data_IF_366273079619
#
_entry.id   IF_366273079619
#
_cell.length_a   1.000
_cell.length_b   1.000
_cell.length_c   1.000
_cell.angle_alpha   90.00
_cell.angle_beta   90.00
_cell.angle_gamma   90.00
#
_symmetry.space_group_name_H-M   'P 1'
#
loop_
_entity.id
_entity.type
_entity.pdbx_description
1 polymer ?
#
# COMPACT_ATOMS: atom_id res chain seq x y z
N UNK A 1 -5.69 0.55 2.26
CA UNK A 1 -4.11 1.67 1.97
C UNK A 1 -4.72 2.98 2.39
N UNK A 2 -3.80 3.48 3.12
CA UNK A 2 -3.77 4.74 3.47
C UNK A 2 -3.60 6.42 2.64
N UNK A 3 -4.83 6.52 2.29
CA UNK A 3 -5.23 7.80 1.63
C UNK A 3 -4.26 8.90 1.09
N UNK A 4 -3.58 9.07 2.88
CA UNK A 4 -2.51 10.42 2.87
C UNK A 4 -1.10 9.49 2.26
N UNK A 5 -0.59 8.24 2.19
CA UNK A 5 -0.01 7.76 2.33
C UNK A 5 0.16 7.46 0.27
N UNK A 6 -0.94 7.41 -0.50
CA UNK A 6 -0.49 7.30 -1.78
C UNK A 6 -0.60 8.16 -2.60
N UNK A 7 -1.07 9.36 -1.91
CA UNK A 7 -0.83 10.81 -2.16
C UNK A 7 0.15 11.65 -1.84
N UNK A 8 0.94 11.30 -1.25
CA UNK A 8 2.22 11.44 -0.88
C UNK A 8 3.42 11.10 -2.12
N UNK A 9 2.84 9.53 -2.18
CA UNK A 9 3.72 9.02 -2.70
C UNK A 9 3.58 9.88 -4.20
N UNK A 10 2.80 10.06 -4.75
CA UNK A 10 2.72 10.51 -6.10
C UNK A 10 3.23 12.43 -6.14
N UNK A 11 2.87 12.53 -4.98
CA UNK A 11 3.75 14.23 -4.30
C UNK A 11 5.09 13.82 -4.70
N UNK A 12 5.72 12.99 -3.47
CA UNK A 12 7.23 12.54 -4.01
C UNK A 12 8.02 12.41 -5.59
N UNK A 13 7.34 11.18 -6.08
CA UNK A 13 7.87 10.49 -7.07
C UNK A 13 7.79 12.32 -8.53
N UNK A 14 6.59 12.89 -8.14
CA UNK A 14 6.99 14.67 -8.95
C UNK A 14 7.85 15.28 -8.40
N UNK A 15 8.05 15.50 -7.40
CA UNK A 15 9.16 16.29 -6.99
C UNK A 15 10.43 15.88 -7.37
N UNK A 16 10.73 14.27 -7.13
CA UNK A 16 12.02 13.45 -7.81
C UNK A 16 12.12 13.90 -9.03
N UNK A 17 11.51 13.68 -9.67
CA UNK A 17 11.58 13.91 -11.58
C UNK A 17 11.84 15.67 -11.77
N UNK A 18 11.84 15.99 -10.81
CA UNK A 18 11.97 17.62 -11.00
C UNK A 18 10.92 18.75 -11.33
N UNK A 19 9.78 18.03 -11.03
CA UNK A 19 8.23 18.57 -11.53
C UNK A 19 8.01 19.80 -10.58
N UNK A 20 8.02 21.03 -11.49
CA UNK A 20 8.17 22.60 -11.46
C UNK A 20 6.73 23.00 -10.07
N UNK A 21 5.90 21.75 -9.81
CA UNK A 21 4.70 22.27 -8.61
C UNK A 21 3.98 20.89 -8.84
N UNK A 22 3.02 20.73 -7.68
CA UNK A 22 1.81 19.83 -7.56
C UNK A 22 1.09 19.40 -8.40
N UNK A 23 0.88 18.24 -8.80
CA UNK A 23 -0.17 18.03 -9.72
C UNK A 23 -1.92 17.61 -9.31
N UNK A 24 -1.83 18.84 -9.02
CA UNK A 24 -3.09 19.14 -8.05
C UNK A 24 -4.39 18.46 -8.65
N UNK A 25 -5.00 18.09 -9.68
CA UNK A 25 -6.27 17.36 -9.85
C UNK A 25 -5.56 15.52 -9.91
N UNK A 26 -3.87 15.78 -10.44
CA UNK A 26 -3.76 14.00 -10.01
C UNK A 26 -3.86 13.63 -8.75
N UNK A 27 -3.26 14.31 -7.57
CA UNK A 27 -3.70 14.22 -6.15
C UNK A 27 -4.53 13.78 -6.00
N UNK A 28 -5.74 14.48 -6.15
CA UNK A 28 -7.20 14.61 -6.13
C UNK A 28 -7.40 13.10 -6.05
N UNK A 29 -7.51 13.13 -7.73
CA UNK A 29 -7.75 11.61 -8.30
C UNK A 29 -7.27 10.43 -7.90
N UNK A 30 -5.83 10.75 -7.21
CA UNK A 30 -5.35 9.64 -6.42
C UNK A 30 -6.12 9.65 -4.67
N UNK A 31 -6.65 10.57 -4.40
CA UNK A 31 -7.41 10.35 -2.98
C UNK A 31 -8.36 9.97 -3.40
N UNK A 32 -9.55 10.00 -4.41
CA UNK A 32 -11.08 9.79 -4.79
C UNK A 32 -10.27 8.02 -5.28
N UNK A 33 -9.55 7.79 -5.56
CA UNK A 33 -9.33 6.35 -6.32
C UNK A 33 -9.29 5.34 -5.14
N UNK A 34 -8.13 5.87 -4.55
CA UNK A 34 -7.16 5.13 -2.77
C UNK A 34 -9.00 5.33 -2.33
N UNK A 35 -9.66 6.18 -1.63
CA UNK A 35 -10.97 6.27 -1.06
C UNK A 35 -11.96 4.85 -1.63
N UNK A 36 -12.13 5.25 -2.76
CA UNK A 36 -13.21 4.18 -3.75
C UNK A 36 -12.68 3.14 -3.31
N UNK A 37 -11.49 2.60 -3.59
CA UNK A 37 -11.02 1.28 -2.99
C UNK A 37 -10.86 0.44 -1.38
N UNK A 38 -10.56 2.05 -0.60
CA UNK A 38 -11.16 1.31 0.75
C UNK A 38 -12.38 1.05 0.81
N UNK A 39 -13.72 1.60 0.52
CA UNK A 39 -14.92 1.88 0.88
C UNK A 39 -15.53 0.16 -0.08
N UNK A 40 -14.92 -0.24 -1.31
CA UNK A 40 -15.13 -1.36 -1.41
C UNK A 40 -14.97 -2.37 -0.59
N UNK A 41 -13.44 -2.54 -0.85
CA UNK A 41 -12.58 -3.53 0.19
C UNK A 41 -13.13 -3.35 1.34
N UNK A 42 -13.70 -2.83 1.98
CA UNK A 42 -14.49 -3.19 3.55
C UNK A 42 -15.52 -3.30 3.18
N UNK A 43 -16.69 -3.02 2.17
CA UNK A 43 -17.80 -3.74 1.36
C UNK A 43 -17.82 -5.22 1.01
N UNK A 44 -16.98 -5.45 0.45
CA UNK A 44 -16.52 -7.11 0.16
C UNK A 44 -16.45 -7.82 1.58
N UNK A 45 -15.01 -7.47 2.18
CA UNK A 45 -14.71 -7.88 3.48
C UNK A 45 -15.74 -7.96 4.84
N UNK A 46 -17.09 -7.23 4.69
CA UNK A 46 -18.07 -7.01 5.77
C UNK A 46 -18.14 -8.62 6.53
N UNK A 47 -17.97 -9.47 5.74
CA UNK A 47 -18.22 -10.50 6.72
C UNK A 47 -16.89 -11.36 6.97
N UNK A 48 -16.01 -11.32 7.01
CA UNK A 48 -14.63 -11.25 7.63
C UNK A 48 -14.40 -10.49 8.42
N UNK A 49 -14.80 -9.38 8.02
CA UNK A 49 -14.93 -8.09 9.13
C UNK A 49 -15.38 -8.02 10.62
N UNK A 50 -16.13 -8.89 10.54
CA UNK A 50 -17.89 -9.21 11.15
C UNK A 50 -16.76 -10.35 12.40
N UNK A 51 -16.07 -11.17 11.84
CA UNK A 51 -15.38 -12.22 12.53
C UNK A 51 -13.84 -11.79 13.64
N UNK A 52 -12.97 -11.23 12.77
CA UNK A 52 -11.89 -10.06 12.71
C UNK A 52 -11.81 -8.66 13.33
N UNK A 53 -12.76 -8.19 12.62
CA UNK A 53 -12.63 -6.71 13.18
C UNK A 53 -13.98 -6.06 13.49
N UNK A 54 -15.14 -6.73 14.62
CA UNK A 54 -16.38 -6.31 14.40
C UNK A 54 -16.35 -5.01 15.21
N UNK A 55 -15.40 -4.04 15.32
CA UNK A 55 -15.83 -2.36 15.48
C UNK A 55 -15.65 -1.64 14.12
N UNK A 56 -15.44 -2.64 13.17
CA UNK A 56 -15.57 -1.61 12.00
C UNK A 56 -16.46 -1.05 11.37
N UNK A 57 -16.97 0.06 10.64
CA UNK A 57 -18.04 0.59 9.86
C UNK A 57 -19.15 -0.13 9.62
N UNK A 58 -19.38 -1.04 9.01
CA UNK A 58 -20.06 -1.93 8.26
C UNK A 58 -20.59 -3.06 9.50
N UNK A 59 -19.11 -3.78 9.54
CA UNK A 59 -20.02 -5.29 10.82
C UNK A 59 -20.75 -4.26 12.42
N UNK A 60 -19.77 -3.54 12.33
CA UNK A 60 -20.80 -2.49 13.29
C UNK A 60 -22.16 -1.99 13.26
N UNK A 61 -22.45 -2.08 12.28
CA UNK A 61 -23.86 -1.44 11.59
C UNK A 61 -23.99 0.52 11.74
N UNK A 62 -22.69 0.93 11.92
CA UNK A 62 -22.45 2.54 11.87
C UNK A 62 -22.65 2.70 10.55
N UNK A 63 -22.84 2.09 9.49
CA UNK A 63 -22.84 2.42 8.02
C UNK A 63 -23.52 1.03 7.41
N UNK A 64 -24.25 1.41 6.88
CA UNK A 64 -25.10 0.15 6.12
C UNK A 64 -24.27 -0.35 4.81
N UNK A 65 -24.62 -1.53 4.53
CA UNK A 65 -23.74 -1.89 3.16
C UNK A 65 -24.41 -1.13 1.96
N UNK A 66 -25.32 -0.57 2.01
CA UNK A 66 -26.16 0.28 0.83
C UNK A 66 -25.41 1.70 0.73
N UNK A 67 -25.64 2.17 2.09
CA UNK A 67 -24.47 3.37 1.99
C UNK A 67 -23.23 3.52 1.16
N UNK A 68 -22.14 2.41 1.72
CA UNK A 68 -21.00 2.34 1.29
C UNK A 68 -21.04 2.06 -0.03
N UNK A 69 -21.73 1.36 -0.87
CA UNK A 69 -22.16 1.23 -2.17
C UNK A 69 -22.14 2.59 -2.95
N UNK A 70 -23.47 3.54 -2.31
CA UNK A 70 -23.65 4.69 -2.52
C UNK A 70 -22.19 6.11 -2.48
N UNK A 71 -21.75 5.45 -1.41
CA UNK A 71 -20.29 5.96 -1.00
C UNK A 71 -19.39 6.20 -2.27
N UNK A 72 -18.84 4.48 -2.35
CA UNK A 72 -18.12 3.97 -3.46
C UNK A 72 -18.69 4.49 -5.24
N UNK A 73 -19.87 4.69 -5.68
CA UNK A 73 -20.00 5.27 -6.85
C UNK A 73 -20.10 6.77 -6.47
N UNK A 74 -20.18 7.35 -5.43
CA UNK A 74 -19.74 8.68 -5.38
C UNK A 74 -18.37 9.24 -5.58
N UNK A 75 -17.71 8.35 -5.12
CA UNK A 75 -16.14 8.61 -5.41
C UNK A 75 -15.78 8.55 -6.93
N UNK A 76 -16.26 7.04 -7.23
CA UNK A 76 -15.77 6.68 -8.99
C UNK A 76 -16.52 7.72 -9.26
N UNK A 77 -17.74 8.39 -9.16
CA UNK A 77 -18.28 9.57 -10.59
C UNK A 77 -17.15 10.70 -10.13
N UNK A 78 -16.80 11.11 -8.89
CA UNK A 78 -15.85 12.51 -9.15
C UNK A 78 -14.59 12.40 -9.36
N UNK A 79 -14.15 10.60 -9.58
CA UNK A 79 -13.20 10.34 -10.24
C UNK A 79 -12.63 10.98 -11.40
N UNK A 80 -13.76 9.99 -11.77
CA UNK A 80 -14.37 10.27 -13.36
C UNK A 80 -14.28 11.86 -13.73
N UNK A 81 -15.20 12.53 -13.15
CA UNK A 81 -15.08 14.22 -13.59
C UNK A 81 -13.03 14.82 -13.64
N UNK A 82 -12.29 14.20 -12.72
CA UNK A 82 -10.82 14.92 -12.19
C UNK A 82 -10.47 13.80 -13.82
N UNK A 83 -10.52 13.08 -13.99
CA UNK A 83 -9.58 12.24 -15.50
C UNK A 83 -9.76 13.10 -16.38
N UNK A 84 -10.84 13.96 -16.55
CA UNK A 84 -10.93 15.05 -17.65
C UNK A 84 -10.35 16.25 -17.62
N UNK A 85 -9.33 16.33 -16.18
CA UNK A 85 -8.03 17.41 -16.48
C UNK A 85 -6.64 16.72 -16.30
N UNK A 86 -6.97 15.41 -16.54
CA UNK A 86 -5.83 14.65 -16.43
C UNK A 86 -5.02 14.47 -18.17
N UNK A 87 -3.87 14.14 -18.41
CA UNK A 87 -3.11 13.44 -19.61
C UNK A 87 -4.01 12.01 -19.68
N UNK A 88 -4.11 11.50 -21.32
CA UNK A 88 -4.82 10.62 -21.77
C UNK A 88 -3.89 9.36 -20.62
N UNK A 89 -2.72 9.38 -20.88
CA UNK A 89 -1.81 8.00 -20.02
C UNK A 89 -2.16 8.19 -18.51
N UNK A 90 -2.04 9.36 -17.67
CA UNK A 90 -2.15 9.66 -16.41
C UNK A 90 -3.97 9.03 -16.39
N UNK A 91 -4.51 9.53 -17.01
CA UNK A 91 -6.37 9.09 -16.53
C UNK A 91 -6.66 7.52 -17.22
N UNK A 92 -5.97 6.66 -18.13
CA UNK A 92 -5.93 5.70 -18.01
C UNK A 92 -5.29 4.85 -16.96
N UNK A 93 -3.85 5.51 -16.26
CA UNK A 93 -3.35 4.64 -15.39
C UNK A 93 -4.41 4.98 -14.01
N UNK A 94 -4.91 5.86 -13.74
CA UNK A 94 -5.64 5.97 -12.22
C UNK A 94 -7.02 5.51 -12.69
N UNK A 95 -7.47 5.50 -14.20
CA UNK A 95 -8.86 4.18 -14.16
C UNK A 95 -8.19 2.50 -14.16
N UNK A 96 -7.01 2.51 -14.25
CA UNK A 96 -6.53 0.71 -14.58
C UNK A 96 -6.66 0.53 -12.35
N UNK A 97 -5.92 1.81 -11.94
CA UNK A 97 -5.77 1.62 -10.19
C UNK A 97 -7.54 1.28 -9.94
N UNK A 98 -8.33 2.07 -10.41
CA UNK A 98 -9.84 1.70 -9.89
C UNK A 98 -10.32 0.67 -10.17
N UNK A 99 -10.28 -0.26 -11.64
CA UNK A 99 -10.35 -1.52 -11.96
C UNK A 99 -9.41 -2.16 -10.94
N UNK A 100 -8.01 -2.46 -10.75
CA UNK A 100 -7.05 -3.08 -10.25
C UNK A 100 -8.02 -3.44 -8.39
N UNK A 101 -7.67 -2.36 -7.77
CA UNK A 101 -8.43 -2.07 -6.59
C UNK A 101 -10.03 -3.03 -6.39
N UNK A 102 -10.86 -2.42 -7.21
CA UNK A 102 -12.17 -3.48 -7.49
C UNK A 102 -11.83 -4.80 -7.17
N UNK A 103 -10.62 -5.33 -8.62
CA UNK A 103 -10.58 -6.77 -8.83
C UNK A 103 -9.71 -7.49 -7.81
N UNK A 104 -9.11 -6.56 -6.87
CA UNK A 104 -8.27 -7.09 -5.41
C UNK A 104 -9.52 -7.46 -4.73
N UNK A 105 -10.45 -6.11 -4.29
CA UNK A 105 -10.91 -6.33 -3.50
C UNK A 105 -12.15 -7.38 -3.34
N UNK A 106 -12.96 -8.03 -4.62
CA UNK A 106 -13.84 -8.69 -5.38
C UNK A 106 -13.43 -10.43 -5.00
N UNK A 107 -11.72 -9.70 -5.57
CA UNK A 107 -11.35 -11.98 -5.85
C UNK A 107 -10.10 -12.32 -5.64
N UNK A 108 -8.99 -11.21 -5.93
CA UNK A 108 -7.40 -11.11 -5.64
C UNK A 108 -6.97 -11.53 -4.33
N UNK A 109 -7.35 -10.96 -3.55
CA UNK A 109 -6.83 -10.99 -2.12
C UNK A 109 -7.30 -12.41 -1.69
N UNK A 110 -8.25 -13.06 -2.06
CA UNK A 110 -8.80 -14.56 -1.23
C UNK A 110 -8.11 -15.83 -2.34
N UNK A 111 -7.03 -15.12 -3.06
CA UNK A 111 -5.80 -16.25 -3.65
C UNK A 111 -4.54 -16.22 -3.37
N UNK A 112 -4.20 -17.13 -3.59
CA UNK A 112 -2.75 -16.70 -3.06
C UNK A 112 -1.56 -16.20 -3.64
N UNK A 113 -1.44 -15.27 -3.08
CA UNK A 113 -0.31 -14.71 -3.10
C UNK A 113 -0.92 -13.49 -4.19
N UNK A 114 -1.70 -13.42 -4.76
CA UNK A 114 -2.68 -12.71 -6.28
C UNK A 114 -2.70 -11.44 -5.28
N UNK A 115 -2.96 -11.39 -4.27
CA UNK A 115 -4.04 -10.24 -3.94
C UNK A 115 -2.55 -9.81 -3.05
N UNK A 116 -1.78 -9.98 -2.18
CA UNK A 116 -0.41 -9.57 -1.88
C UNK A 116 0.33 -8.71 -3.26
N UNK A 117 0.69 -9.80 -4.24
CA UNK A 117 1.59 -8.80 -5.22
C UNK A 117 0.72 -7.61 -5.48
N UNK A 118 -0.75 -8.05 -6.08
CA UNK A 118 -2.04 -6.83 -6.87
C UNK A 118 -1.31 -5.72 -6.15
N UNK A 119 -2.00 -5.75 -4.86
CA UNK A 119 -2.00 -4.79 -4.09
C UNK A 119 -0.46 -3.94 -4.00
N UNK A 120 0.52 -4.75 -3.40
CA UNK A 120 1.72 -3.85 -3.70
C UNK A 120 1.97 -3.13 -5.06
N UNK A 121 1.73 -4.06 -6.55
CA UNK A 121 1.98 -3.56 -7.70
C UNK A 121 1.11 -1.81 -7.62
N UNK A 122 -0.37 -2.08 -7.17
CA UNK A 122 -0.81 -0.84 -7.00
C UNK A 122 -0.21 0.53 -6.61
N UNK A 123 -0.16 -0.07 -5.02
CA UNK A 123 0.64 1.43 -3.97
C UNK A 123 1.83 1.50 -4.83
N UNK A 124 2.76 0.80 -4.71
CA UNK A 124 4.19 1.15 -5.60
C UNK A 124 3.88 1.85 -6.63
N UNK A 125 3.28 2.20 -7.68
CA UNK A 125 3.17 2.51 -8.90
C UNK A 125 2.59 4.14 -8.84
N UNK A 126 2.90 4.30 -7.41
CA UNK A 126 2.11 5.92 -6.96
C UNK A 126 3.29 6.86 -7.38
N UNK A 127 4.36 6.16 -6.68
CA UNK A 127 5.79 6.68 -7.40
C UNK A 127 6.43 6.88 -8.63
N UNK A 128 5.61 5.92 -9.84
CA UNK A 128 6.21 5.89 -11.11
C UNK A 128 5.08 6.93 -11.28
N UNK A 129 3.87 6.94 -11.00
CA UNK A 129 2.67 7.94 -11.70
C UNK A 129 3.54 9.21 -11.21
N UNK A 130 3.90 9.36 -9.87
CA UNK A 130 3.96 10.90 -9.85
C UNK A 130 5.68 11.36 -10.76
N UNK A 131 6.09 10.26 -10.49
CA UNK A 131 8.01 10.66 -11.27
C UNK A 131 7.32 10.81 -13.37
N UNK A 132 6.00 10.01 -13.42
CA UNK A 132 5.77 10.17 -15.01
C UNK A 132 5.04 11.01 -15.18
N UNK A 133 4.17 11.65 -14.44
CA UNK A 133 3.62 13.65 -14.14
C UNK A 133 4.56 14.48 -14.87
N UNK A 134 5.66 13.96 -13.97
CA UNK A 134 7.00 15.12 -14.22
C UNK A 134 7.63 14.92 -15.41
N UNK A 135 7.81 13.83 -15.99
CA UNK A 135 8.07 13.66 -17.42
C UNK A 135 9.49 12.86 -16.95
N UNK A 136 9.96 12.56 -15.94
CA UNK A 136 10.71 11.37 -15.96
C UNK A 136 10.59 9.86 -14.42
N UNK A 137 9.59 8.89 -15.32
CA UNK A 137 9.66 8.03 -14.55
C UNK A 137 10.41 6.80 -13.58
N UNK A 138 11.83 7.20 -14.64
CA UNK A 138 13.36 6.23 -14.37
C UNK A 138 13.13 7.13 -12.46
N UNK A 139 12.99 8.41 -12.27
CA UNK A 139 13.12 8.74 -10.84
C UNK A 139 12.21 8.13 -9.89
N UNK A 140 11.02 7.77 -10.09
CA UNK A 140 10.38 6.51 -9.22
C UNK A 140 10.74 5.06 -9.15
N UNK A 141 11.65 4.47 -10.20
CA UNK A 141 11.63 3.55 -10.21
C UNK A 141 12.21 2.62 -8.55
N UNK A 142 13.19 3.30 -8.26
CA UNK A 142 13.57 2.84 -6.69
C UNK A 142 12.83 2.86 -5.61
N UNK A 143 12.20 3.79 -5.14
CA UNK A 143 10.86 4.02 -3.73
C UNK A 143 9.71 2.56 -4.92
N UNK A 144 9.60 2.77 -5.57
CA UNK A 144 8.70 1.97 -6.21
C UNK A 144 9.15 0.34 -5.71
N UNK A 145 10.02 -0.24 -5.97
CA UNK A 145 10.29 -1.61 -5.64
C UNK A 145 10.75 -1.59 -4.16
N UNK A 146 10.81 -0.32 -3.82
CA UNK A 146 11.38 -0.17 -2.35
C UNK A 146 9.73 -0.69 -1.75
N UNK A 147 8.92 0.43 -1.86
CA UNK A 147 7.75 0.43 -1.56
C UNK A 147 6.88 -0.89 -2.19
N UNK A 148 7.06 -1.41 -2.99
CA UNK A 148 6.47 -3.01 -3.51
C UNK A 148 6.66 -4.45 -2.34
N UNK A 149 8.12 -3.97 -2.13
CA UNK A 149 8.64 -5.08 -1.45
C UNK A 149 8.30 -4.64 0.19
N UNK A 150 7.78 -3.83 0.51
CA UNK A 150 7.41 -3.39 1.50
C UNK A 150 5.53 -3.47 2.29
N UNK A 151 5.23 -3.10 0.91
CA UNK A 151 4.21 -3.46 1.29
C UNK A 151 3.64 -5.02 1.10
N UNK A 152 4.49 -5.57 0.01
CA UNK A 152 4.16 -7.19 0.21
C UNK A 152 4.42 -7.96 1.55
N UNK A 153 5.78 -7.38 2.27
CA UNK A 153 5.56 -7.71 3.29
C UNK A 153 4.87 -7.64 4.52
N UNK A 154 4.43 -6.10 4.56
CA UNK A 154 2.71 -5.88 5.47
C UNK A 154 2.04 -7.12 5.02
N UNK A 155 1.37 -7.26 3.93
CA UNK A 155 0.45 -8.02 3.53
C UNK A 155 0.05 -9.57 4.08
N UNK A 156 1.77 -9.90 4.01
CA UNK A 156 1.96 -11.19 4.69
C UNK A 156 1.66 -11.33 5.77
N UNK A 157 1.62 -10.00 6.70
CA UNK A 157 1.27 -9.76 7.85
C UNK A 157 -0.28 -9.86 8.35
N UNK A 158 -0.77 -9.14 7.94
CA UNK A 158 -1.52 -8.81 7.97
C UNK A 158 -3.05 -9.76 7.83
N UNK A 159 -2.44 -10.44 6.30
CA UNK A 159 -2.82 -11.93 6.31
C UNK A 159 -2.89 -13.30 7.52
N UNK A 160 -2.02 -12.89 8.11
CA UNK A 160 -1.64 -13.67 9.14
C UNK A 160 -2.61 -12.91 10.58
N UNK A 161 -2.70 -12.16 11.14
CA UNK A 161 -3.21 -11.16 11.18
C UNK A 161 -5.29 -11.78 10.86
N UNK A 162 -5.56 -11.56 10.50
CA UNK A 162 -6.37 -11.58 10.04
C UNK A 162 -7.06 -13.11 9.19
N UNK A 163 -6.18 -14.04 9.65
CA UNK A 163 -6.31 -15.83 9.49
C UNK A 163 -7.08 -16.15 9.30
N UNK A 164 -7.97 -15.98 11.23
CA UNK A 164 -9.87 -16.82 11.36
C UNK A 164 -10.71 -16.53 10.04
N UNK A 165 -10.94 -15.74 10.10
CA UNK A 165 -12.03 -15.25 9.14
C UNK A 165 -11.91 -15.69 7.86
N UNK A 166 -10.45 -15.55 7.26
CA UNK A 166 -9.95 -15.96 5.94
C UNK A 166 -10.41 -17.55 5.90
N UNK A 167 -9.96 -17.90 6.71
CA UNK A 167 -9.97 -19.45 6.79
C UNK A 167 -11.45 -20.10 6.89
N UNK A 168 -12.86 -19.19 7.83
CA UNK A 168 -13.70 -19.48 7.69
C UNK A 168 -14.79 -18.91 6.79
N UNK A 169 -14.33 -17.57 5.88
CA UNK A 169 -14.95 -17.81 4.56
C UNK A 169 -13.93 -18.18 3.26
N UNK A 170 -13.46 -19.14 3.37
CA UNK A 170 -12.90 -19.90 2.42
C UNK A 170 -11.64 -19.30 1.63
N UNK A 171 -11.41 -18.01 1.82
CA UNK A 171 -10.32 -17.79 1.36
C UNK A 171 -8.87 -18.40 1.39
N UNK A 172 -7.88 -18.39 0.43
CA UNK A 172 -6.66 -19.08 0.18
C UNK A 172 -5.43 -18.58 0.28
N UNK A 173 -5.35 -17.41 1.25
CA UNK A 173 -4.69 -16.78 1.52
C UNK A 173 -3.06 -17.52 1.58
N UNK A 174 -1.74 -17.22 1.74
CA UNK A 174 -0.76 -17.42 1.75
C UNK A 174 -0.34 -18.15 3.29
N UNK A 175 -0.91 -17.45 4.74
CA UNK A 175 -1.10 -18.54 6.11
C UNK A 175 -1.84 -19.20 6.36
N UNK A 176 -3.07 -19.17 5.49
CA UNK A 176 -4.14 -20.32 5.18
C UNK A 176 -3.60 -21.86 4.49
N UNK A 177 -2.99 -21.44 3.54
CA UNK A 177 -2.27 -22.58 2.86
C UNK A 177 -1.11 -23.26 3.20
N UNK A 178 -0.24 -22.37 3.64
CA UNK A 178 1.33 -22.54 3.89
C UNK A 178 1.91 -22.55 5.56
N UNK A 179 0.70 -21.94 6.04
CA UNK A 179 0.53 -21.75 7.78
C UNK A 179 1.15 -20.95 8.04
N UNK A 180 0.66 -19.77 8.96
CA UNK A 180 0.73 -18.68 9.62
C UNK A 180 2.59 -18.44 9.64
N UNK A 181 3.41 -19.33 10.09
CA UNK A 181 5.37 -19.26 10.38
C UNK A 181 5.98 -19.37 8.83
N UNK A 182 5.28 -19.70 8.23
CA UNK A 182 6.13 -19.56 6.96
C UNK A 182 5.73 -18.35 6.36
N UNK A 183 4.56 -17.72 6.32
CA UNK A 183 4.04 -16.25 6.02
C UNK A 183 5.02 -15.10 6.83
N UNK A 184 5.09 -15.10 8.59
CA UNK A 184 5.95 -14.53 8.72
C UNK A 184 7.43 -14.48 8.43
N UNK A 185 7.84 -15.96 8.33
CA UNK A 185 9.25 -16.01 7.76
C UNK A 185 9.56 -15.34 6.39
N UNK A 186 8.43 -15.43 5.33
CA UNK A 186 8.54 -14.74 3.81
C UNK A 186 8.97 -13.17 4.12
N UNK A 187 7.68 -12.80 5.23
CA UNK A 187 7.77 -10.93 5.64
C UNK A 187 9.02 -11.20 6.23
N UNK A 188 9.63 -11.10 7.45
CA UNK A 188 10.57 -11.16 7.78
C UNK A 188 12.56 -11.07 6.73
N UNK A 189 11.74 -11.97 6.05
CA UNK A 189 13.19 -12.45 4.65
C UNK A 189 13.04 -10.88 4.07
N UNK A 190 11.76 -10.80 3.54
CA UNK A 190 11.60 -9.10 3.12
C UNK A 190 11.82 -7.82 3.60
N UNK A 191 11.63 -7.97 4.58
CA UNK A 191 11.88 -6.67 5.89
C UNK A 191 13.92 -6.95 5.77
N UNK A 192 14.63 -7.68 5.93
CA UNK A 192 15.84 -7.72 6.07
C UNK A 192 16.58 -7.83 4.58
N UNK A 193 15.98 -7.75 3.59
CA UNK A 193 16.34 -7.29 2.24
C UNK A 193 16.38 -5.78 2.44
N UNK A 194 14.86 -5.58 2.74
CA UNK A 194 14.52 -4.19 2.66
C UNK A 194 16.25 -3.30 3.70
N UNK A 195 16.08 -3.48 4.99
CA UNK A 195 16.88 -3.12 5.74
C UNK A 195 18.45 -2.90 5.40
N UNK A 196 18.72 -4.25 4.08
CA UNK A 196 20.21 -3.87 3.78
C UNK A 196 20.33 -3.25 2.83
N UNK A 197 19.08 -2.99 1.61
CA UNK A 197 19.35 -2.01 0.63
C UNK A 197 19.16 -0.60 1.20
N UNK A 198 18.85 -0.39 2.43
CA UNK A 198 18.58 1.34 2.79
C UNK A 198 20.85 1.58 2.18
N UNK A 199 21.41 1.14 3.43
CA UNK A 199 22.88 1.34 3.06
C UNK A 199 23.31 1.17 1.34
N UNK A 200 22.44 0.15 0.90
CA UNK A 200 23.33 -0.28 -0.89
C UNK A 200 22.96 1.24 -1.47
N UNK A 201 21.40 1.64 -1.36
CA UNK A 201 21.21 2.70 -2.14
C UNK A 201 22.35 3.92 -1.73
N UNK A 202 22.53 4.16 -1.01
CA UNK A 202 23.50 5.12 -0.63
C UNK A 202 25.30 4.88 -1.42
N UNK A 203 25.45 4.05 -0.93
CA UNK A 203 27.16 3.70 -1.30
C UNK A 203 26.82 3.36 -2.99
N UNK A 204 26.10 3.23 -3.44
CA UNK A 204 26.15 2.94 -5.06
C UNK A 204 25.47 4.84 -5.20
N UNK A 205 25.64 5.85 -4.71
CA UNK A 205 25.45 7.19 -5.11
C UNK A 205 24.01 7.61 -5.16
N UNK A 206 23.22 6.42 -5.45
CA UNK A 206 21.44 6.45 -5.97
C UNK A 206 20.80 7.52 -4.82
N UNK A 207 21.74 7.74 -3.42
CA UNK A 207 21.17 8.82 -2.78
C UNK A 207 21.60 9.57 -1.63
N UNK A 208 21.17 10.84 -1.35
CA UNK A 208 22.12 11.67 -0.48
C UNK A 208 22.62 11.06 1.04
N UNK A 209 23.21 11.80 1.41
CA UNK A 209 22.88 11.85 3.17
C UNK A 209 22.25 11.88 4.45
N UNK A 210 21.34 12.66 3.58
CA UNK A 210 19.54 13.24 3.73
C UNK A 210 18.93 11.75 3.64
N UNK A 211 18.65 11.26 2.63
CA UNK A 211 17.92 9.83 2.55
C UNK A 211 18.59 8.42 3.64
N UNK A 212 19.95 8.95 3.68
CA UNK A 212 20.35 7.90 4.62
C UNK A 212 20.43 7.82 6.12
N UNK A 213 20.44 8.96 6.50
CA UNK A 213 19.99 9.34 8.05
C UNK A 213 18.59 9.88 8.18
N UNK A 214 17.60 9.49 7.39
CA UNK A 214 16.34 9.71 7.65
C UNK A 214 15.85 8.03 7.53
N UNK A 215 16.15 7.21 6.68
CA UNK A 215 16.19 6.00 6.74
C UNK A 215 16.45 5.59 7.81
N UNK A 216 17.80 5.15 8.61
CA UNK A 216 18.21 4.97 9.43
C UNK A 216 17.60 5.53 10.87
N UNK A 217 16.99 6.53 11.39
CA UNK A 217 16.66 6.82 12.22
C UNK A 217 15.00 6.50 12.18
N UNK A 218 14.49 6.42 10.88
CA UNK A 218 13.04 6.39 10.94
C UNK A 218 12.39 4.95 10.62
N UNK A 219 12.71 4.50 9.40
CA UNK A 219 12.28 2.85 8.80
C UNK A 219 13.73 2.06 9.34
N UNK A 220 14.19 2.21 9.33
CA UNK A 220 15.73 0.79 10.08
C UNK A 220 15.13 0.30 11.27
N UNK A 221 14.73 1.26 12.23
CA UNK A 221 13.94 0.65 13.26
C UNK A 221 13.04 -0.34 13.19
N UNK A 222 12.18 0.25 12.65
CA UNK A 222 10.97 -0.09 12.05
C UNK A 222 10.80 -1.57 11.32
N UNK A 223 11.61 -1.64 10.66
CA UNK A 223 12.20 -3.22 9.87
C UNK A 223 12.57 -4.00 10.92
N UNK A 224 13.65 -3.66 11.78
CA UNK A 224 14.47 -4.20 12.56
C UNK A 224 13.05 -5.37 13.60
N UNK A 225 12.52 -3.77 14.29
CA UNK A 225 11.25 -4.94 15.41
C UNK A 225 10.35 -5.49 14.74
N UNK A 226 9.88 -4.96 13.82
CA UNK A 226 9.07 -6.04 12.75
C UNK A 226 9.80 -7.27 12.36
N UNK A 227 10.40 -7.51 11.98
CA UNK A 227 11.44 -8.49 11.70
C UNK A 227 11.71 -9.59 12.87
N UNK A 228 11.84 -8.87 14.07
CA UNK A 228 12.32 -9.54 15.49
C UNK A 228 10.49 -9.77 15.85
N UNK A 229 9.81 -9.31 15.28
CA UNK A 229 8.35 -9.93 16.15
C UNK A 229 8.06 -10.80 15.33
N UNK A 230 8.11 -11.14 14.26
CA UNK A 230 7.92 -12.21 13.04
C UNK A 230 8.96 -13.32 13.64
N UNK A 231 9.89 -13.07 13.21
CA UNK A 231 10.57 -14.11 13.59
C UNK A 231 10.34 -15.03 14.82
N UNK A 232 9.98 -14.13 16.24
CA UNK A 232 9.33 -14.43 17.21
C UNK A 232 7.82 -15.09 17.11
N UNK A 233 7.00 -14.83 16.44
CA UNK A 233 5.77 -15.33 15.92
C UNK A 233 5.06 -14.53 17.11
N UNK A 234 5.23 -13.20 17.33
CA UNK A 234 4.38 -12.25 18.05
C UNK A 234 3.36 -11.12 17.30
N UNK A 235 2.64 -10.69 17.89
CA UNK A 235 1.83 -10.07 17.58
C UNK A 235 1.77 -9.38 16.07
N UNK A 236 1.27 -10.18 15.00
CA UNK A 236 1.01 -9.70 13.75
C UNK A 236 0.00 -8.41 13.79
N UNK A 237 -0.62 -7.76 14.58
CA UNK A 237 -1.29 -6.89 14.73
C UNK A 237 -0.46 -5.20 15.02
N UNK A 238 0.22 -5.79 16.22
CA UNK A 238 1.76 -4.82 16.32
C UNK A 238 2.42 -4.48 14.74
N UNK A 239 2.88 -5.65 14.17
CA UNK A 239 3.87 -5.58 13.30
C UNK A 239 2.97 -4.62 12.00
N UNK A 240 1.88 -5.29 11.81
CA UNK A 240 1.23 -4.50 10.87
C UNK A 240 0.63 -2.78 10.96
N UNK A 241 0.78 -2.27 12.20
CA UNK A 241 0.98 -1.04 12.42
C UNK A 241 2.30 -0.61 12.47
N UNK A 242 3.15 -0.88 13.18
CA UNK A 242 4.39 -0.50 12.84
C UNK A 242 4.82 -0.14 11.19
N UNK A 243 4.17 -1.30 10.51
CA UNK A 243 4.54 -1.16 8.75
C UNK A 243 3.90 0.04 8.62
N UNK A 244 2.73 0.38 9.22
CA UNK A 244 1.54 1.10 7.99
C UNK A 244 2.18 2.91 8.91
N UNK A 245 3.06 2.59 9.74
CA UNK A 245 3.57 4.30 10.48
C UNK A 245 4.50 3.90 9.64
N UNK A 246 5.43 2.67 9.51
CA UNK A 246 7.14 3.01 8.60
C UNK A 246 6.71 3.35 7.11
N UNK A 247 5.66 3.56 5.94
CA UNK A 247 5.21 3.68 4.58
C UNK A 247 5.09 5.14 5.27
N UNK A 248 4.93 5.54 5.71
CA UNK A 248 5.14 7.36 5.80
C UNK A 248 6.80 7.95 6.24
N UNK A 249 7.12 7.24 6.90
CA UNK A 249 8.79 7.41 6.90
C UNK A 249 9.78 7.59 5.56
N UNK A 250 9.05 6.14 5.13
CA UNK A 250 9.71 5.47 3.59
C UNK A 250 9.62 6.98 3.16
N UNK A 251 8.21 7.04 2.79
CA UNK A 251 8.01 7.66 1.70
C UNK A 251 8.73 9.47 1.92
N UNK A 252 8.73 9.87 3.27
CA UNK A 252 9.38 11.42 3.82
C UNK A 252 10.90 11.24 3.49
N UNK A 253 11.53 9.53 3.79
CA UNK A 253 12.89 9.57 3.41
C UNK A 253 13.58 9.46 1.92
N UNK A 254 12.24 9.44 0.85
CA UNK A 254 12.77 8.98 -0.31
C UNK A 254 12.47 10.92 -1.04
N UNK A 255 11.79 11.31 -0.21
CA UNK A 255 11.46 13.30 -0.74
C UNK A 255 12.80 13.74 -0.05
N UNK A 256 13.97 13.59 0.61
CA UNK A 256 15.10 14.08 1.15
C UNK A 256 15.87 13.45 0.50
N UNK A 257 16.02 12.63 -0.48
CA UNK A 257 16.92 11.77 -1.10
C UNK A 257 17.26 12.67 -2.53
#
# INVERSE_FOLDING_TARGET
MGIAAAVLSVAVGNTMAGGGGLPAWLLLTTALVTAAGNVINDWFDRDIDSINKPGRPIPSGGVTPRAALVLYSVLLAAMAACLTRLSAPQALWAGAWAVLLHLYSWKAKRIFLAGNLLVSAVVSSAFLLGAFAAGDITAGVVPAIFTFFFVMSRELVKDTEDIEGDRLCGARTVPVLSGPDRALSAAAAILVLLAVAIPLLYMKGLYGKAYLVTMLISVLPVLVVSCVLCLRRKSPSVVSLLLKLGMFFGVAAFYFG
#
